data_IF_301224846515
#
_entry.id   IF_301224846515
#
_cell.length_a   1.000
_cell.length_b   1.000
_cell.length_c   1.000
_cell.angle_alpha   90.00
_cell.angle_beta   90.00
_cell.angle_gamma   90.00
#
_symmetry.space_group_name_H-M   'P 1'
#
loop_
_entity.id
_entity.type
_entity.pdbx_description
1 polymer ?
#
# COMPACT_ATOMS: atom_id res chain seq x y z
N UNK A 1 -6.57 1.94 -13.73
CA UNK A 1 -7.25 0.55 -13.35
C UNK A 1 -8.08 0.57 -11.95
N UNK A 2 -8.34 -0.31 -11.24
CA UNK A 2 -9.55 -0.24 -10.57
C UNK A 2 -8.84 -0.64 -9.26
N UNK A 3 -9.44 -0.18 -7.67
CA UNK A 3 -9.18 -0.23 -6.58
C UNK A 3 -9.44 -2.02 -6.09
N UNK A 4 -10.30 -2.56 -7.05
CA UNK A 4 -10.84 -3.64 -7.11
C UNK A 4 -9.90 -4.57 -7.08
N UNK A 5 -8.60 -4.40 -7.95
CA UNK A 5 -8.14 -5.31 -8.64
C UNK A 5 -6.80 -5.48 -7.97
N UNK A 6 -6.23 -4.63 -7.19
CA UNK A 6 -5.43 -4.48 -6.07
C UNK A 6 -5.79 -5.06 -5.09
N UNK A 7 -6.78 -5.39 -4.37
CA UNK A 7 -7.40 -6.31 -3.47
C UNK A 7 -7.71 -8.13 -4.01
N UNK A 8 -7.89 -8.15 -5.28
CA UNK A 8 -7.58 -9.33 -5.98
C UNK A 8 -6.21 -9.63 -5.97
N UNK A 9 -5.26 -8.86 -5.98
CA UNK A 9 -3.94 -9.55 -6.56
C UNK A 9 -3.39 -9.79 -5.30
N UNK A 10 -4.04 -8.79 -3.63
CA UNK A 10 -3.73 -9.37 -2.06
C UNK A 10 -3.83 -10.34 -2.49
N UNK A 11 -5.21 -10.91 -2.69
CA UNK A 11 -6.22 -12.12 -2.11
C UNK A 11 -5.08 -13.41 -2.90
N UNK A 12 -4.67 -13.02 -4.12
CA UNK A 12 -4.61 -14.06 -4.98
C UNK A 12 -2.78 -14.54 -4.78
N UNK A 13 -2.18 -13.97 -4.54
CA UNK A 13 -0.71 -13.65 -4.02
C UNK A 13 -0.72 -14.15 -2.74
N UNK A 14 -1.58 -14.08 -1.86
CA UNK A 14 -1.45 -14.04 -0.24
C UNK A 14 -0.56 -13.05 0.35
N UNK A 15 0.40 -11.58 -0.53
CA UNK A 15 1.24 -10.82 -0.38
C UNK A 15 1.00 -10.32 1.01
N UNK A 16 1.72 -9.35 1.47
CA UNK A 16 1.27 -8.31 2.67
C UNK A 16 0.30 -7.29 2.34
N UNK A 17 1.34 -6.41 1.35
CA UNK A 17 0.37 -4.92 0.45
C UNK A 17 0.96 -4.91 -0.77
N UNK A 18 -0.60 -4.49 -1.31
CA UNK A 18 -0.51 -4.22 -2.85
C UNK A 18 -1.03 -2.72 -2.92
N UNK A 19 -0.10 -1.95 -3.60
CA UNK A 19 0.01 -0.72 -4.02
C UNK A 19 -0.51 -0.10 -5.16
N UNK A 20 -1.50 0.28 -5.30
CA UNK A 20 -1.83 1.35 -6.85
C UNK A 20 -1.96 2.40 -7.16
N UNK A 21 -0.95 3.39 -7.64
CA UNK A 21 -0.90 4.26 -7.81
C UNK A 21 -1.03 4.83 -9.23
N UNK A 22 -1.85 5.34 -9.95
CA UNK A 22 -2.10 5.56 -11.24
C UNK A 22 -2.72 4.52 -11.87
N UNK A 23 -1.79 3.98 -12.65
CA UNK A 23 -1.88 3.00 -13.29
C UNK A 23 -0.66 1.83 -13.07
N UNK A 24 -0.25 1.94 -12.21
CA UNK A 24 0.81 0.94 -11.76
C UNK A 24 0.13 0.02 -10.25
N UNK A 25 0.56 -0.92 -10.56
CA UNK A 25 -0.26 -1.94 -9.27
C UNK A 25 1.39 -2.50 -9.55
N UNK A 26 2.14 -2.33 -7.63
CA UNK A 26 3.64 -2.95 -7.02
C UNK A 26 2.70 -3.70 -5.56
N UNK A 27 3.32 -4.83 -5.53
CA UNK A 27 3.42 -5.82 -4.43
C UNK A 27 4.54 -5.96 -3.37
N UNK A 28 4.24 -5.80 -2.34
CA UNK A 28 5.05 -5.73 -1.08
C UNK A 28 4.68 -7.52 0.20
N UNK A 29 5.57 -7.57 0.50
CA UNK A 29 5.79 -9.14 1.24
C UNK A 29 6.21 -8.91 2.41
N UNK A 30 7.41 -8.00 2.98
CA UNK A 30 7.65 -7.95 4.02
C UNK A 30 6.79 -7.55 5.31
N UNK A 31 7.45 -8.02 6.04
CA UNK A 31 6.28 -8.11 7.58
C UNK A 31 6.17 -6.64 8.07
N UNK A 32 5.18 -6.27 8.85
CA UNK A 32 4.47 -4.80 9.75
C UNK A 32 4.74 -3.68 8.74
N UNK A 33 5.08 -2.77 9.53
CA UNK A 33 5.47 -1.71 7.97
C UNK A 33 6.53 -1.49 7.32
N UNK A 34 7.51 -2.10 7.38
CA UNK A 34 8.87 -2.03 6.83
C UNK A 34 8.72 -1.88 5.07
N UNK A 35 7.89 -2.30 4.41
CA UNK A 35 7.71 -1.50 3.51
C UNK A 35 7.42 -0.37 2.91
N UNK A 36 6.43 -0.16 3.38
CA UNK A 36 5.26 1.32 3.80
C UNK A 36 6.45 2.12 4.34
N UNK A 37 7.22 2.16 5.45
CA UNK A 37 8.11 2.75 5.78
C UNK A 37 9.41 3.42 5.06
N UNK A 38 9.63 2.20 4.40
CA UNK A 38 11.17 2.40 3.46
C UNK A 38 10.29 3.22 1.83
N UNK A 39 9.03 3.07 1.53
CA UNK A 39 8.43 3.86 0.50
C UNK A 39 8.16 5.08 0.70
N UNK A 40 7.58 5.66 2.12
CA UNK A 40 7.70 6.78 2.69
C UNK A 40 9.23 7.92 2.81
N UNK A 41 10.50 7.20 3.12
CA UNK A 41 11.30 7.87 2.98
C UNK A 41 12.32 7.82 1.97
N UNK A 42 11.91 6.78 1.32
CA UNK A 42 12.87 7.32 0.02
C UNK A 42 12.20 7.44 -1.30
N UNK A 43 10.87 7.00 -1.37
CA UNK A 43 10.10 7.46 -2.85
C UNK A 43 8.55 7.67 -2.08
N UNK A 44 8.77 9.17 -1.76
CA UNK A 44 6.81 9.27 -1.09
C UNK A 44 5.96 9.46 -1.89
N UNK A 45 6.63 9.91 -3.15
CA UNK A 45 5.33 9.99 -4.41
C UNK A 45 4.81 8.62 -4.73
N UNK A 46 5.44 7.75 -4.67
CA UNK A 46 4.65 6.17 -4.66
C UNK A 46 3.12 6.18 -3.67
N UNK A 47 3.37 6.68 -2.59
CA UNK A 47 2.18 6.71 -1.57
C UNK A 47 0.96 7.85 -1.97
N UNK A 48 1.59 8.97 -2.18
CA UNK A 48 0.68 10.12 -2.69
C UNK A 48 -0.61 10.15 -3.67
N UNK A 49 -1.71 9.98 -3.37
CA UNK A 49 -2.83 9.79 -4.23
C UNK A 49 -3.47 8.32 -4.23
N UNK A 50 -2.14 7.74 -4.28
CA UNK A 50 -2.18 6.14 -4.10
C UNK A 50 -3.42 5.08 -3.54
N UNK A 51 -4.28 4.01 -4.04
CA UNK A 51 -4.84 3.20 -3.17
C UNK A 51 -4.05 1.82 -2.69
N UNK A 52 -3.87 1.63 -1.58
CA UNK A 52 -3.13 0.40 -0.39
C UNK A 52 -4.62 -0.49 -0.21
N UNK A 53 -4.20 -1.60 -0.53
CA UNK A 53 -4.58 -3.07 -0.01
C UNK A 53 -3.88 -3.64 0.83
N UNK A 54 -3.84 -3.51 2.46
CA UNK A 54 -2.94 -4.52 3.11
C UNK A 54 -3.77 -5.13 3.90
N UNK A 55 -3.16 -6.12 3.85
CA UNK A 55 -3.50 -7.72 4.68
C UNK A 55 -3.88 -7.69 6.21
N UNK A 56 -3.25 -6.05 6.76
CA UNK A 56 -3.16 -5.89 8.56
C UNK A 56 -3.03 -3.98 8.06
N UNK A 57 -3.97 -3.52 8.66
CA UNK A 57 -4.12 -2.27 9.01
C UNK A 57 -3.91 -1.98 10.60
N UNK A 58 -2.59 -1.92 10.69
CA UNK A 58 -2.72 -1.04 12.61
C UNK A 58 -2.12 -0.11 12.51
N UNK A 59 -2.57 0.67 13.72
CA UNK A 59 -2.18 2.23 14.09
C UNK A 59 -0.81 2.77 13.06
N UNK A 60 0.28 2.10 13.19
CA UNK A 60 1.75 2.50 12.63
C UNK A 60 1.32 2.97 11.18
N UNK A 61 0.28 1.58 10.53
CA UNK A 61 0.73 1.81 8.90
C UNK A 61 -0.51 2.46 8.67
N UNK A 62 -1.66 2.74 9.57
CA UNK A 62 -2.48 3.57 9.52
C UNK A 62 -1.71 4.93 8.80
N UNK A 63 -0.83 5.62 10.19
CA UNK A 63 0.17 6.74 10.23
C UNK A 63 1.06 7.09 9.19
N UNK A 64 1.72 5.86 8.69
CA UNK A 64 2.37 6.04 7.42
C UNK A 64 1.55 6.27 6.18
N UNK A 65 0.41 5.79 5.76
CA UNK A 65 -0.45 6.11 4.79
C UNK A 65 -1.02 7.70 4.78
N UNK A 66 -1.60 7.89 5.96
CA UNK A 66 -1.71 9.62 6.11
C UNK A 66 -0.32 10.58 5.74
N UNK A 67 0.56 9.91 6.38
CA UNK A 67 2.07 10.72 6.32
C UNK A 67 2.35 10.79 4.61
N UNK A 68 1.97 9.60 4.06
CA UNK A 68 2.54 9.43 2.58
C UNK A 68 1.39 10.11 1.86
N UNK A 69 0.21 10.34 2.00
CA UNK A 69 -0.97 11.06 1.45
C UNK A 69 -1.82 9.68 0.65
N UNK A 70 -1.90 8.88 0.77
CA UNK A 70 -2.81 7.59 0.53
C UNK A 70 -4.30 7.96 0.74
N UNK A 71 -5.00 8.11 -0.10
CA UNK A 71 -6.01 8.14 -0.96
C UNK A 71 -7.33 7.15 -0.28
N UNK A 72 -6.78 6.16 -0.16
CA UNK A 72 -7.83 4.94 0.39
C UNK A 72 -7.19 3.78 0.50
N UNK A 73 -7.81 3.09 1.15
CA UNK A 73 -7.04 2.09 2.35
C UNK A 73 -8.18 0.51 2.08
N UNK A 74 -7.53 -0.91 1.87
CA UNK A 74 -8.44 -1.90 2.04
C UNK A 74 -7.63 -2.76 3.13
#
# INVERSE_FOLDING_TARGET
MEKSEAIVWLRRLGCSCVILGGNRLSIYRRRGVRDLLALLDDNPGRLNGAFVADKVVGKGAAAIMIAGGVCGVY
#
